data_IF_026323472063
#
_entry.id   IF_026323472063
#
_cell.length_a   1.000
_cell.length_b   1.000
_cell.length_c   1.000
_cell.angle_alpha   90.00
_cell.angle_beta   90.00
_cell.angle_gamma   90.00
#
_symmetry.space_group_name_H-M   'P 1'
#
loop_
_entity.id
_entity.type
_entity.pdbx_description
1 polymer ?
#
# COMPACT_ATOMS: atom_id res chain seq x y z
N UNK A 1 -3.66 35.73 20.84
CA UNK A 1 -3.76 34.96 19.49
C UNK A 1 -2.87 34.23 18.45
N UNK A 2 -2.86 33.26 18.22
CA UNK A 2 -1.84 32.40 17.94
C UNK A 2 -2.06 32.89 16.27
N UNK A 3 -1.22 32.88 15.24
CA UNK A 3 -1.41 33.48 13.71
C UNK A 3 -1.86 32.55 13.28
N UNK A 4 -2.92 32.24 12.56
CA UNK A 4 -4.04 31.44 12.26
C UNK A 4 -2.92 31.13 10.80
N UNK A 5 -2.46 29.70 11.04
CA UNK A 5 -1.71 29.52 9.73
C UNK A 5 -2.57 29.20 8.71
N UNK A 6 -1.72 29.73 7.67
CA UNK A 6 -2.81 30.20 5.68
C UNK A 6 -3.08 28.28 5.49
N UNK A 7 -3.76 28.07 5.14
CA UNK A 7 -4.37 27.35 4.01
C UNK A 7 -3.22 26.81 3.24
N UNK A 8 -2.20 25.67 3.14
CA UNK A 8 -1.62 25.44 2.42
C UNK A 8 0.34 25.36 2.87
N UNK A 9 0.38 25.96 3.96
CA UNK A 9 1.76 25.40 4.99
C UNK A 9 1.84 24.47 5.49
N UNK A 10 2.63 23.38 4.80
CA UNK A 10 2.63 22.56 5.84
C UNK A 10 3.48 22.58 7.26
N UNK A 11 3.32 21.97 7.90
CA UNK A 11 3.22 21.72 9.32
C UNK A 11 4.31 21.45 9.32
N UNK A 12 6.02 22.63 9.78
CA UNK A 12 7.08 22.00 9.70
C UNK A 12 7.99 21.02 10.41
N UNK A 13 7.16 20.43 11.57
CA UNK A 13 7.44 19.80 12.51
C UNK A 13 6.64 18.62 11.79
N UNK A 14 5.79 18.92 10.81
CA UNK A 14 5.10 17.12 10.14
C UNK A 14 5.99 16.72 9.81
N UNK A 15 6.59 15.26 9.51
CA UNK A 15 6.97 14.31 9.28
C UNK A 15 8.41 14.10 9.94
N UNK A 16 8.90 15.28 10.98
CA UNK A 16 10.08 15.23 11.41
C UNK A 16 9.72 14.37 13.15
N UNK A 17 8.43 14.04 12.91
CA UNK A 17 8.12 12.88 14.35
C UNK A 17 8.95 12.23 13.71
N UNK A 18 9.70 11.18 15.06
CA UNK A 18 10.17 9.96 14.70
C UNK A 18 8.78 9.16 14.43
N UNK A 19 9.36 8.28 14.09
CA UNK A 19 8.52 6.80 13.85
C UNK A 19 8.17 6.42 14.81
N UNK A 20 6.70 5.79 15.18
CA UNK A 20 6.40 5.27 16.62
C UNK A 20 6.31 3.77 16.04
N UNK A 21 7.85 2.98 16.34
CA UNK A 21 7.87 1.91 16.15
C UNK A 21 7.30 1.26 17.11
N UNK A 22 6.82 -0.34 17.33
CA UNK A 22 6.38 -0.64 18.36
C UNK A 22 7.36 -2.15 17.91
N UNK A 23 8.42 -1.80 19.11
CA UNK A 23 9.41 -3.14 19.39
C UNK A 23 8.66 -4.86 18.96
N UNK A 24 8.81 -5.45 18.12
CA UNK A 24 8.95 -7.30 18.43
C UNK A 24 7.12 -7.37 18.13
N UNK A 25 6.70 -6.42 17.33
CA UNK A 25 5.35 -6.10 17.30
C UNK A 25 4.96 -7.63 16.03
N UNK A 26 6.00 -7.19 14.93
CA UNK A 26 6.11 -8.90 14.04
C UNK A 26 6.84 -9.53 13.95
N UNK A 27 7.82 -9.99 15.19
CA UNK A 27 8.70 -10.69 15.58
C UNK A 27 8.16 -12.16 15.26
N UNK A 28 9.08 -12.74 14.07
CA UNK A 28 8.79 -14.59 13.86
C UNK A 28 7.81 -14.42 12.49
N UNK A 29 7.19 -12.85 12.10
CA UNK A 29 6.69 -13.11 11.32
C UNK A 29 7.02 -13.10 9.97
N UNK A 30 6.14 -13.21 8.73
CA UNK A 30 6.97 -13.13 7.20
C UNK A 30 5.80 -12.19 6.71
N UNK A 31 6.31 -10.92 6.02
CA UNK A 31 5.69 -9.90 5.23
C UNK A 31 6.26 -10.04 3.95
N UNK A 32 4.87 -9.98 2.98
CA UNK A 32 5.27 -9.65 1.39
C UNK A 32 4.73 -8.35 1.68
N UNK A 33 5.81 -7.41 0.84
CA UNK A 33 5.38 -6.06 0.44
C UNK A 33 5.37 -5.54 -1.02
N UNK A 34 4.30 -5.70 -2.03
CA UNK A 34 4.79 -5.24 -3.35
C UNK A 34 4.86 -3.41 -3.46
N UNK A 35 5.50 -3.13 -4.68
CA UNK A 35 5.56 -1.48 -4.77
C UNK A 35 7.15 -1.43 -3.40
N UNK A 36 7.74 -2.32 -2.95
CA UNK A 36 8.44 -2.00 -1.60
C UNK A 36 9.85 -0.72 -2.49
N UNK A 37 10.03 -0.57 -3.44
CA UNK A 37 11.30 0.53 -4.42
C UNK A 37 11.14 1.53 -3.96
N UNK A 38 9.96 2.32 -3.63
CA UNK A 38 9.27 3.70 -3.50
C UNK A 38 8.15 3.73 -2.92
N UNK A 39 8.11 4.84 -1.65
CA UNK A 39 7.31 5.44 -1.16
C UNK A 39 6.93 5.10 0.05
N UNK A 40 5.44 4.65 -0.32
CA UNK A 40 4.82 3.69 0.98
C UNK A 40 5.03 2.50 0.53
N UNK A 41 5.06 1.52 -0.11
CA UNK A 41 5.51 0.39 0.22
C UNK A 41 7.13 0.04 0.62
N UNK A 42 8.35 1.07 0.20
CA UNK A 42 9.46 1.33 1.10
C UNK A 42 9.02 1.46 2.73
N UNK A 43 8.61 2.16 2.70
CA UNK A 43 8.40 3.01 4.34
C UNK A 43 7.48 1.79 5.07
N UNK A 44 6.63 0.97 4.54
CA UNK A 44 6.08 0.19 4.90
C UNK A 44 6.81 -1.44 5.31
N UNK A 45 7.84 -1.63 4.28
CA UNK A 45 8.91 -2.75 4.28
C UNK A 45 9.77 -2.41 5.17
N UNK A 46 10.20 -0.80 5.81
CA UNK A 46 11.22 -0.70 6.47
C UNK A 46 10.48 -0.49 7.94
N UNK A 47 9.25 0.03 8.05
CA UNK A 47 8.74 -0.22 9.47
C UNK A 47 8.26 -1.97 9.82
N UNK A 48 7.67 -2.90 8.98
CA UNK A 48 7.53 -3.86 9.50
C UNK A 48 9.07 -4.48 9.73
N UNK A 49 9.92 -4.25 9.27
CA UNK A 49 11.45 -5.10 9.63
C UNK A 49 11.78 -4.17 10.87
N UNK A 50 11.51 -3.03 11.18
CA UNK A 50 12.11 -2.44 12.42
C UNK A 50 11.41 -2.89 13.38
N UNK A 51 10.03 -3.22 13.55
CA UNK A 51 8.98 -4.24 14.03
C UNK A 51 9.64 -5.63 14.32
N UNK A 52 10.15 -5.92 13.34
CA UNK A 52 10.63 -7.34 13.83
C UNK A 52 10.10 -8.52 12.70
N UNK A 53 9.85 -8.12 11.69
CA UNK A 53 9.53 -9.13 10.08
C UNK A 53 10.42 -9.51 9.37
N UNK A 54 10.17 -10.66 8.88
CA UNK A 54 11.19 -10.86 7.71
C UNK A 54 10.54 -10.28 6.58
N UNK A 55 11.11 -9.44 5.67
CA UNK A 55 9.95 -8.99 4.53
C UNK A 55 10.46 -9.31 3.37
N UNK A 56 9.67 -9.79 2.53
CA UNK A 56 10.12 -10.02 0.86
C UNK A 56 9.27 -8.69 0.02
N UNK A 57 11.03 -7.77 -0.03
CA UNK A 57 10.66 -6.52 -0.58
C UNK A 57 10.30 -7.04 -2.28
N UNK A 58 9.66 -6.55 -2.66
CA UNK A 58 8.72 -6.76 -4.09
C UNK A 58 8.60 -5.75 -5.13
N UNK A 59 8.89 -5.73 -5.77
CA UNK A 59 9.27 -4.33 -7.22
C UNK A 59 9.17 -5.11 -8.52
N UNK A 60 9.16 -4.15 -9.81
CA UNK A 60 9.97 -3.91 -11.04
C UNK A 60 11.15 -3.31 -10.93
N UNK A 61 11.31 -2.38 -10.12
CA UNK A 61 12.77 -1.72 -10.01
C UNK A 61 13.63 -2.68 -9.16
N UNK A 62 13.82 -3.56 -10.19
CA UNK A 62 15.20 -4.58 -9.34
C UNK A 62 16.47 -3.53 -8.25
N UNK A 63 16.70 -2.47 -9.47
CA UNK A 63 17.67 -1.88 -8.33
C UNK A 63 17.40 -1.19 -6.89
N UNK A 64 16.26 -0.97 -6.65
CA UNK A 64 15.69 0.32 -5.99
C UNK A 64 15.59 -0.62 -4.47
N UNK A 65 14.80 -2.21 -5.08
CA UNK A 65 14.34 -3.22 -4.00
C UNK A 65 15.46 -3.23 -3.47
N UNK A 66 16.74 -3.81 -4.10
CA UNK A 66 17.75 -4.48 -3.51
C UNK A 66 18.56 -3.26 -2.53
N UNK A 67 18.72 -2.01 -2.88
CA UNK A 67 18.88 -0.81 -2.24
C UNK A 67 18.26 -0.83 -1.07
N UNK A 68 16.75 -1.33 -0.86
CA UNK A 68 15.43 -0.89 -0.09
C UNK A 68 16.23 -2.06 1.04
N UNK A 69 16.16 -2.99 0.48
CA UNK A 69 16.50 -4.52 1.49
C UNK A 69 17.68 -4.09 2.12
N UNK A 70 18.32 -4.23 1.56
CA UNK A 70 20.21 -3.37 2.35
C UNK A 70 19.80 -2.81 3.33
N UNK A 71 19.39 -1.20 3.01
CA UNK A 71 19.32 -0.45 4.27
C UNK A 71 18.28 -0.87 5.26
N UNK A 72 17.26 -2.35 4.89
CA UNK A 72 16.39 -2.44 6.19
C UNK A 72 17.40 -3.64 6.59
N UNK A 73 18.61 -4.12 6.14
CA UNK A 73 19.28 -5.26 6.76
C UNK A 73 20.62 -4.58 7.93
N UNK A 74 21.13 -3.58 7.30
CA UNK A 74 21.94 -2.29 8.31
C UNK A 74 20.60 -1.99 9.25
N UNK A 75 19.69 -1.45 9.37
CA UNK A 75 18.66 -0.41 10.31
C UNK A 75 18.21 -1.33 11.25
N UNK A 76 17.51 -2.63 10.83
CA UNK A 76 16.70 -3.91 11.62
C UNK A 76 17.19 -4.54 11.83
N UNK A 77 18.58 -4.96 12.33
CA UNK A 77 19.15 -6.04 12.67
C UNK A 77 19.23 -6.34 13.99
N UNK A 78 19.01 -5.25 15.11
CA UNK A 78 18.94 -5.59 16.36
C UNK A 78 17.48 -5.37 16.99
N UNK A 79 16.54 -5.22 15.88
CA UNK A 79 15.13 -5.53 15.87
C UNK A 79 14.92 -6.90 15.65
N UNK A 80 15.84 -7.67 15.27
CA UNK A 80 15.39 -8.77 14.77
C UNK A 80 14.89 -9.05 13.13
N UNK A 81 15.01 -7.65 12.54
CA UNK A 81 14.25 -7.76 11.40
C UNK A 81 14.88 -8.28 10.12
N UNK A 82 14.61 -7.88 8.64
CA UNK A 82 15.38 -8.40 8.07
C UNK A 82 14.70 -8.51 6.60
N UNK A 83 15.42 -8.22 5.63
CA UNK A 83 14.57 -7.75 4.14
C UNK A 83 15.39 -8.98 2.88
N UNK A 84 14.88 -9.47 1.99
CA UNK A 84 15.23 -9.97 1.27
C UNK A 84 14.46 -9.16 -0.51
N UNK A 85 15.15 -8.75 -1.29
CA UNK A 85 15.02 -8.10 -2.81
C UNK A 85 14.00 -9.50 -3.57
N UNK A 86 13.19 -9.05 -4.65
CA UNK A 86 13.14 -10.11 -5.49
C UNK A 86 11.78 -8.80 -6.66
N UNK A 87 12.55 -9.09 -7.67
CA UNK A 87 12.21 -8.53 -8.61
C UNK A 87 10.85 -8.99 -9.04
N UNK A 88 9.56 -8.18 -9.43
CA UNK A 88 8.74 -8.79 -9.44
C UNK A 88 7.48 -7.53 -10.51
N UNK A 89 6.97 -7.98 -11.31
CA UNK A 89 6.02 -7.35 -12.17
C UNK A 89 4.35 -8.50 -11.46
N UNK A 90 4.09 -7.66 -10.70
CA UNK A 90 2.52 -8.17 -10.45
C UNK A 90 1.31 -8.36 -11.04
N UNK A 91 1.23 -7.93 -12.54
CA UNK A 91 0.80 -8.85 -13.86
C UNK A 91 1.07 -10.06 -14.56
N UNK A 92 2.39 -10.40 -13.97
CA UNK A 92 2.84 -11.61 -14.35
C UNK A 92 2.42 -12.64 -13.68
N UNK A 93 1.14 -13.25 -13.65
CA UNK A 93 0.35 -14.52 -12.71
C UNK A 93 1.69 -15.52 -12.56
N UNK A 94 2.63 -16.11 -13.37
CA UNK A 94 3.68 -17.24 -13.09
C UNK A 94 4.75 -16.60 -12.10
N UNK A 95 5.14 -15.31 -12.22
CA UNK A 95 6.52 -14.47 -11.54
C UNK A 95 5.68 -14.12 -10.30
N UNK A 96 4.45 -13.96 -10.02
CA UNK A 96 3.75 -13.77 -8.49
C UNK A 96 4.11 -14.86 -8.10
N UNK A 97 3.55 -16.42 -8.80
CA UNK A 97 3.84 -17.69 -7.98
C UNK A 97 4.92 -18.08 -7.31
N UNK A 98 5.71 -17.59 -8.45
CA UNK A 98 7.13 -18.10 -8.37
C UNK A 98 7.82 -17.34 -7.19
N UNK A 99 7.72 -15.81 -7.09
CA UNK A 99 8.33 -15.49 -6.23
C UNK A 99 7.37 -15.62 -4.82
N UNK A 100 5.90 -15.58 -4.66
CA UNK A 100 5.69 -16.20 -3.36
C UNK A 100 6.08 -17.66 -2.61
N UNK A 101 6.85 -18.37 -3.78
CA UNK A 101 7.31 -19.62 -3.43
C UNK A 101 8.45 -19.37 -3.07
N UNK A 102 9.67 -18.56 -3.37
CA UNK A 102 10.76 -17.83 -3.45
C UNK A 102 10.63 -17.45 -1.85
N UNK A 103 9.99 -16.55 -1.43
CA UNK A 103 9.79 -15.73 -0.13
C UNK A 103 9.21 -16.50 0.91
N UNK A 104 8.84 -17.91 0.61
CA UNK A 104 8.28 -19.05 1.70
C UNK A 104 9.36 -19.74 2.13
N UNK A 105 10.14 -19.94 0.92
CA UNK A 105 11.88 -20.83 0.66
C UNK A 105 12.40 -20.24 1.49
N UNK A 106 12.98 -19.24 1.37
CA UNK A 106 13.83 -17.90 2.07
C UNK A 106 13.35 -17.22 3.59
N UNK A 107 12.52 -17.08 3.70
CA UNK A 107 11.93 -16.43 5.16
C UNK A 107 10.84 -17.48 5.57
N UNK A 108 10.59 -18.29 5.13
CA UNK A 108 9.52 -18.90 5.69
C UNK A 108 7.78 -18.47 5.47
N UNK A 109 6.87 -19.39 6.38
CA UNK A 109 5.01 -19.04 5.93
C UNK A 109 5.38 -17.71 5.98
N UNK A 110 4.15 -17.21 4.88
CA UNK A 110 4.12 -15.85 4.52
C UNK A 110 2.77 -15.46 5.99
N UNK A 111 2.76 -14.64 6.23
CA UNK A 111 1.42 -14.39 7.58
C UNK A 111 1.26 -12.86 7.14
N UNK A 112 1.78 -12.07 6.38
CA UNK A 112 1.40 -11.04 6.20
C UNK A 112 1.67 -10.51 4.66
N UNK A 113 0.53 -9.68 3.92
CA UNK A 113 0.90 -9.64 2.15
C UNK A 113 0.12 -7.90 2.74
N UNK A 114 0.94 -7.26 2.05
CA UNK A 114 0.89 -5.64 2.19
C UNK A 114 0.82 -5.31 0.06
N UNK A 115 -0.37 -5.51 -0.16
CA UNK A 115 -0.61 -4.63 -1.72
C UNK A 115 -0.43 -3.65 -1.53
N UNK A 116 0.60 -3.17 -1.94
CA UNK A 116 0.81 -1.51 -2.34
C UNK A 116 0.84 -1.20 -3.63
N UNK A 117 1.57 -1.93 -4.47
CA UNK A 117 1.93 -1.71 -5.97
C UNK A 117 1.06 -0.71 -6.77
N UNK A 118 1.12 -0.27 -7.69
CA UNK A 118 0.01 0.21 -8.23
C UNK A 118 0.47 1.46 -9.35
N UNK A 119 -0.19 2.49 -9.89
CA UNK A 119 -0.06 3.75 -11.17
C UNK A 119 -1.18 4.44 -10.83
N UNK A 120 -1.22 5.16 -11.10
CA UNK A 120 -2.05 6.79 -11.66
C UNK A 120 -2.07 6.97 -12.66
N UNK A 121 -3.22 8.07 -12.92
CA UNK A 121 -3.43 8.37 -14.39
C UNK A 121 -4.37 9.12 -13.81
N UNK A 122 -4.22 10.42 -14.85
CA UNK A 122 -5.44 11.33 -15.23
C UNK A 122 -5.80 11.46 -16.64
N UNK A 123 -7.19 11.68 -17.09
CA UNK A 123 -7.40 11.62 -18.20
C UNK A 123 -8.92 12.38 -18.06
N UNK A 124 -9.27 13.07 -18.91
CA UNK A 124 -10.73 13.32 -19.64
C UNK A 124 -11.16 11.98 -19.91
N UNK A 125 -12.52 11.46 -19.43
CA UNK A 125 -12.73 10.10 -19.75
C UNK A 125 -12.97 9.94 -21.13
N UNK A 126 -13.02 10.66 -22.26
CA UNK A 126 -13.18 10.36 -23.80
C UNK A 126 -12.23 10.00 -24.34
N UNK A 127 -10.96 10.79 -23.35
CA UNK A 127 -9.46 10.85 -24.07
C UNK A 127 -8.72 9.52 -23.58
N UNK A 128 -9.06 9.16 -22.89
CA UNK A 128 -8.87 7.48 -21.62
C UNK A 128 -8.90 6.63 -23.15
N UNK A 129 -7.38 6.38 -23.62
CA UNK A 129 -6.79 5.22 -24.12
C UNK A 129 -7.49 4.02 -23.51
N UNK A 130 -7.78 3.30 -24.17
CA UNK A 130 -8.26 1.61 -23.79
C UNK A 130 -6.99 1.06 -22.99
N UNK A 131 -5.81 0.95 -23.72
CA UNK A 131 -4.33 0.58 -23.11
C UNK A 131 -4.40 1.10 -21.86
N UNK A 132 -3.92 2.49 -21.90
CA UNK A 132 -3.92 2.94 -20.87
C UNK A 132 -4.90 2.41 -19.23
N UNK A 133 -6.32 2.18 -19.97
CA UNK A 133 -7.06 1.94 -19.05
C UNK A 133 -6.88 0.23 -18.54
N UNK A 134 -6.53 -0.11 -19.30
CA UNK A 134 -6.63 -2.42 -18.89
C UNK A 134 -4.71 -1.73 -18.15
N UNK A 135 -3.94 -0.91 -18.70
CA UNK A 135 -2.58 -1.13 -17.69
C UNK A 135 -2.98 -0.86 -15.68
N UNK A 136 -3.72 0.09 -15.73
CA UNK A 136 -4.02 0.52 -14.86
C UNK A 136 -4.50 -0.64 -14.17
N UNK A 137 -5.49 -1.00 -14.46
CA UNK A 137 -6.81 -2.40 -13.98
C UNK A 137 -5.44 -3.55 -13.77
N UNK A 138 -4.98 -3.60 -14.91
CA UNK A 138 -3.76 -5.00 -14.40
C UNK A 138 -3.02 -4.74 -13.32
N UNK A 139 -2.43 -3.44 -13.30
CA UNK A 139 -1.47 -3.34 -12.17
C UNK A 139 -2.27 -3.27 -10.60
N UNK A 140 -3.07 -2.22 -10.89
CA UNK A 140 -3.91 -1.90 -9.08
C UNK A 140 -4.70 -3.23 -8.66
N UNK A 141 -5.58 -3.84 -9.99
CA UNK A 141 -6.75 -4.33 -9.30
C UNK A 141 -6.07 -6.11 -9.80
N UNK A 142 -6.07 -6.46 -11.07
CA UNK A 142 -5.38 -7.85 -11.55
C UNK A 142 -4.27 -8.32 -10.49
N UNK A 143 -3.59 -7.18 -10.14
CA UNK A 143 -2.08 -7.71 -10.22
C UNK A 143 -2.60 -7.52 -7.86
N UNK A 144 -2.79 -6.89 -7.88
CA UNK A 144 -3.97 -7.56 -6.25
C UNK A 144 -4.21 -8.71 -5.82
N UNK A 145 -5.65 -8.91 -7.06
CA UNK A 145 -5.89 -10.13 -6.99
C UNK A 145 -4.61 -11.29 -6.65
N UNK A 146 -3.87 -11.10 -8.12
CA UNK A 146 -2.70 -12.63 -8.30
C UNK A 146 -1.94 -12.79 -6.66
N UNK A 147 -1.82 -11.58 -6.35
CA UNK A 147 -0.58 -11.58 -4.66
C UNK A 147 -1.91 -12.18 -4.11
N UNK A 148 -3.17 -11.79 -3.90
CA UNK A 148 -4.10 -12.40 -2.67
C UNK A 148 -4.08 -13.84 -3.14
N UNK A 149 -4.46 -14.23 -4.22
CA UNK A 149 -4.65 -15.67 -4.57
C UNK A 149 -3.51 -16.84 -4.44
N UNK A 150 -1.65 -15.72 -4.69
CA UNK A 150 -0.91 -16.76 -4.66
C UNK A 150 -0.58 -17.40 -3.19
N UNK A 151 -0.68 -16.08 -2.24
CA UNK A 151 -0.99 -16.07 -0.85
C UNK A 151 -1.79 -17.36 0.03
N UNK A 152 -2.78 -17.20 -0.40
CA UNK A 152 -4.08 -17.65 -0.01
C UNK A 152 -4.04 -19.47 0.58
N UNK A 153 -3.21 -19.95 -0.25
CA UNK A 153 -2.54 -21.12 0.12
C UNK A 153 -2.48 -21.86 1.26
N UNK A 154 -1.37 -21.06 1.29
CA UNK A 154 -0.83 -21.02 2.45
C UNK A 154 -1.41 -20.54 3.81
N UNK A 155 -1.62 -19.18 3.87
CA UNK A 155 -2.59 -18.66 4.73
C UNK A 155 -3.61 -19.66 5.48
N UNK A 156 -4.63 -20.19 4.34
CA UNK A 156 -5.78 -20.66 4.75
C UNK A 156 -5.23 -22.06 6.12
N UNK A 157 -3.94 -22.88 6.14
CA UNK A 157 -3.36 -23.35 7.03
C UNK A 157 -2.82 -22.66 7.75
N UNK A 158 -2.92 -21.75 8.24
CA UNK A 158 -1.80 -20.69 9.07
C UNK A 158 -2.32 -19.50 9.59
N UNK A 159 -3.52 -18.82 9.27
CA UNK A 159 -3.78 -17.70 9.36
C UNK A 159 -3.19 -16.36 8.54
N UNK A 160 -3.20 -15.24 8.69
CA UNK A 160 -2.59 -14.21 8.46
C UNK A 160 -3.28 -13.24 8.40
N UNK A 161 -2.90 -11.73 7.74
CA UNK A 161 -3.38 -10.36 7.46
C UNK A 161 -3.01 -10.36 5.88
N UNK A 162 -3.62 -9.54 4.87
CA UNK A 162 -4.15 -9.11 3.62
C UNK A 162 -4.46 -7.68 3.57
N UNK A 163 -3.57 -6.71 3.80
CA UNK A 163 -4.00 -5.28 3.50
C UNK A 163 -3.77 -4.58 2.13
N UNK A 164 -4.37 -4.12 1.35
CA UNK A 164 -4.42 -3.49 0.15
C UNK A 164 -4.74 -2.42 0.15
N UNK A 165 -3.88 -1.55 -0.85
CA UNK A 165 -4.23 -0.05 -1.10
C UNK A 165 -5.21 0.13 -1.38
N UNK A 166 -6.72 1.01 -1.23
CA UNK A 166 -8.06 1.16 -1.75
C UNK A 166 -7.75 3.06 -2.28
N UNK A 167 -6.79 3.50 -1.82
CA UNK A 167 -6.69 4.64 -2.16
C UNK A 167 -8.21 5.52 -1.82
N UNK A 168 -8.29 6.90 -1.77
CA UNK A 168 -9.65 7.54 -1.16
C UNK A 168 -10.18 7.50 -2.86
N UNK A 169 -9.82 7.64 -3.87
CA UNK A 169 -10.32 6.98 -5.13
C UNK A 169 -11.07 6.18 -5.35
N UNK A 170 -10.91 4.79 -4.44
CA UNK A 170 -12.05 3.91 -4.29
C UNK A 170 -13.01 4.30 -2.86
N UNK A 171 -13.42 5.34 -2.56
CA UNK A 171 -14.22 5.77 -1.55
C UNK A 171 -15.01 6.68 -2.03
N UNK A 172 -14.34 7.19 -3.05
CA UNK A 172 -15.09 8.87 -3.05
C UNK A 172 -14.47 9.05 -4.67
N UNK A 173 -15.54 9.61 -5.42
CA UNK A 173 -15.50 9.55 -6.91
C UNK A 173 -13.89 11.03 -7.10
N UNK A 174 -13.00 10.33 -7.82
CA UNK A 174 -12.07 11.72 -8.52
C UNK A 174 -11.69 12.00 -9.65
N UNK A 175 -12.08 13.15 -9.98
CA UNK A 175 -12.20 13.70 -11.45
C UNK A 175 -11.20 13.09 -12.35
N UNK A 176 -11.27 13.16 -13.52
CA UNK A 176 -10.29 13.15 -14.53
C UNK A 176 -9.66 11.75 -14.14
N UNK A 177 -9.81 10.98 -13.44
CA UNK A 177 -8.97 9.54 -13.10
C UNK A 177 -10.53 8.47 -12.87
N UNK A 178 -11.02 7.97 -14.18
CA UNK A 178 -12.11 7.16 -13.85
C UNK A 178 -11.31 5.91 -14.14
N UNK A 179 -10.32 5.37 -15.23
CA UNK A 179 -9.64 4.46 -14.48
C UNK A 179 -9.04 3.65 -13.45
N UNK A 180 -8.58 4.56 -12.47
CA UNK A 180 -7.55 4.89 -11.32
C UNK A 180 -9.08 4.61 -10.07
N UNK A 181 -10.00 5.12 -10.84
CA UNK A 181 -11.15 5.11 -9.70
C UNK A 181 -11.97 4.01 -9.49
N UNK A 182 -12.63 3.27 -10.69
CA UNK A 182 -12.71 1.78 -11.07
C UNK A 182 -11.46 0.89 -10.45
N UNK A 183 -10.58 1.02 -10.75
CA UNK A 183 -9.34 -0.15 -10.46
C UNK A 183 -9.36 0.26 -8.53
N UNK A 184 -9.44 0.75 -7.85
CA UNK A 184 -9.35 0.76 -7.06
C UNK A 184 -10.58 0.64 -5.57
N UNK A 185 -12.04 1.34 -6.25
CA UNK A 185 -13.56 1.08 -6.68
C UNK A 185 -13.53 -0.85 -6.34
N UNK A 186 -12.63 -1.30 -7.61
CA UNK A 186 -12.79 -3.13 -7.41
C UNK A 186 -12.01 -3.54 -6.26
N UNK A 187 -10.59 -2.80 -6.19
CA UNK A 187 -9.80 -3.13 -4.52
C UNK A 187 -10.45 -3.52 -3.39
N UNK A 188 -11.42 -1.90 -3.04
CA UNK A 188 -12.04 -2.29 -2.21
C UNK A 188 -13.12 -3.14 -1.95
N UNK A 189 -13.93 -3.88 -2.91
CA UNK A 189 -14.63 -4.90 -2.94
C UNK A 189 -14.09 -6.36 -3.37
N UNK A 190 -13.19 -6.65 -3.57
CA UNK A 190 -12.08 -7.65 -3.25
C UNK A 190 -11.37 -7.63 -2.22
N UNK A 191 -11.54 -6.77 -1.23
CA UNK A 191 -10.99 -6.54 0.23
C UNK A 191 -11.97 -7.29 1.16
N UNK A 192 -13.37 -6.44 0.11
CA UNK A 192 -14.36 -7.16 1.33
C UNK A 192 -14.56 -8.92 1.02
N UNK A 193 -14.97 -8.83 -0.47
CA UNK A 193 -15.00 -9.98 -0.65
C UNK A 193 -14.39 -11.43 0.19
N UNK A 194 -12.90 -11.20 -0.10
CA UNK A 194 -11.84 -12.08 0.58
C UNK A 194 -12.30 -11.85 2.12
N UNK A 195 -12.33 -10.42 2.78
CA UNK A 195 -12.48 -10.68 4.19
C UNK A 195 -14.11 -11.58 4.85
N UNK A 196 -14.66 -11.34 3.92
CA UNK A 196 -16.43 -13.01 4.29
C UNK A 196 -15.72 -14.25 4.33
N UNK A 197 -15.05 -14.37 2.68
CA UNK A 197 -14.81 -15.93 2.67
C UNK A 197 -14.06 -16.42 3.18
N UNK A 198 -12.75 -15.72 4.07
CA UNK A 198 -12.02 -16.41 4.37
C UNK A 198 -11.62 -15.69 6.14
N UNK A 199 -12.45 -15.54 6.45
CA UNK A 199 -12.60 -14.91 7.76
C UNK A 199 -12.51 -16.36 8.61
N UNK A 200 -13.54 -17.30 8.48
CA UNK A 200 -13.66 -18.77 9.23
C UNK A 200 -12.10 -19.14 9.35
N UNK A 201 -11.18 -19.02 8.27
CA UNK A 201 -10.01 -19.73 8.27
C UNK A 201 -8.96 -18.71 9.14
N UNK A 202 -8.74 -17.51 10.01
CA UNK A 202 -8.05 -16.75 10.48
C UNK A 202 -7.57 -16.35 9.64
N UNK A 203 -8.13 -15.72 8.31
CA UNK A 203 -7.54 -14.79 7.37
C UNK A 203 -8.41 -13.27 7.90
N UNK A 204 -7.22 -12.18 8.06
CA UNK A 204 -7.87 -11.08 8.00
C UNK A 204 -7.66 -9.77 6.58
N UNK A 205 -8.75 -9.79 5.71
CA UNK A 205 -8.62 -9.13 5.03
C UNK A 205 -8.83 -7.52 4.92
N UNK A 206 -8.27 -6.24 5.15
CA UNK A 206 -8.41 -4.83 5.29
C UNK A 206 -7.65 -4.17 3.90
N UNK A 207 -8.35 -3.12 4.05
CA UNK A 207 -8.10 -1.76 3.43
C UNK A 207 -7.29 -0.69 3.87
N UNK A 208 -6.19 0.04 3.10
CA UNK A 208 -5.87 1.27 3.49
C UNK A 208 -6.52 2.44 2.17
N UNK A 209 -6.84 3.63 2.71
CA UNK A 209 -7.49 4.49 1.77
C UNK A 209 -6.86 5.55 2.30
N UNK A 210 -5.39 6.11 1.44
CA UNK A 210 -4.93 7.47 1.85
C UNK A 210 -5.30 8.07 0.30
N UNK A 211 -5.11 9.37 1.20
CA UNK A 211 -5.22 11.02 0.23
C UNK A 211 -4.20 11.11 -0.63
N UNK A 212 -3.35 12.43 -0.51
CA UNK A 212 -2.42 12.33 -0.75
C UNK A 212 -1.33 12.46 -0.41
N UNK A 213 -0.63 11.43 -1.20
CA UNK A 213 0.65 11.07 -0.43
C UNK A 213 2.28 11.19 -1.20
N UNK A 214 3.14 11.80 -0.23
CA UNK A 214 4.04 13.00 -1.32
C UNK A 214 5.38 11.65 -1.27
N UNK A 215 4.89 11.65 -2.98
CA UNK A 215 5.15 10.14 -3.14
C UNK A 215 5.86 9.97 -5.04
N UNK A 216 6.55 9.45 -5.41
CA UNK A 216 7.14 9.39 -6.72
C UNK A 216 5.59 9.86 -7.82
N UNK A 217 4.73 8.64 -7.64
CA UNK A 217 3.45 9.11 -7.99
C UNK A 217 2.83 9.90 -8.44
N UNK A 218 2.49 11.08 -7.34
CA UNK A 218 1.92 12.42 -7.09
C UNK A 218 3.14 12.97 -7.88
N UNK A 219 4.36 13.28 -8.13
CA UNK A 219 4.85 14.03 -8.83
C UNK A 219 5.18 13.72 -10.03
N UNK A 220 4.72 12.59 -10.92
CA UNK A 220 4.78 12.21 -12.03
C UNK A 220 3.55 12.03 -12.83
N UNK A 221 1.98 12.34 -12.16
CA UNK A 221 0.91 12.50 -12.66
C UNK A 221 0.40 13.84 -12.15
N UNK A 222 -0.61 14.91 -13.03
CA UNK A 222 -0.86 15.97 -12.69
C UNK A 222 -2.40 15.99 -13.79
N UNK A 223 -3.03 16.58 -13.36
CA UNK A 223 -4.41 16.70 -14.21
C UNK A 223 -4.39 17.25 -15.20
N UNK A 224 -4.95 16.99 -16.09
CA UNK A 224 -4.58 18.11 -17.61
C UNK A 224 -4.95 19.54 -17.52
N UNK A 225 -4.22 20.05 -18.51
CA UNK A 225 -4.05 20.82 -18.22
C UNK A 225 -5.14 22.14 -18.34
N UNK A 226 -6.60 21.71 -18.90
CA UNK A 226 -7.50 22.05 -18.91
C UNK A 226 -8.64 21.92 -18.11
N UNK A 227 -7.97 21.36 -16.89
CA UNK A 227 -8.86 20.73 -16.03
C UNK A 227 -9.38 22.12 -14.83
N UNK A 228 -10.65 21.69 -14.35
CA UNK A 228 -11.64 22.58 -13.77
C UNK A 228 -10.53 22.68 -12.06
N UNK A 229 -10.28 23.13 -12.07
CA UNK A 229 -9.66 23.48 -10.33
C UNK A 229 -10.26 23.56 -9.29
N UNK A 230 -11.43 24.02 -9.80
CA UNK A 230 -12.65 23.94 -8.51
C UNK A 230 -12.46 22.02 -8.38
N UNK A 231 -12.74 21.72 -9.56
CA UNK A 231 -13.09 20.01 -9.27
C UNK A 231 -11.40 19.47 -7.98
N UNK A 232 -10.70 19.85 -8.91
CA UNK A 232 -9.31 19.06 -7.93
C UNK A 232 -9.46 19.67 -6.65
N UNK A 233 -9.79 20.88 -6.09
CA UNK A 233 -9.02 21.47 -5.07
C UNK A 233 -10.56 20.40 -3.64
N UNK A 234 -11.04 19.96 -4.42
CA UNK A 234 -12.13 19.00 -3.49
C UNK A 234 -11.29 17.30 -3.10
N UNK A 235 -9.62 17.61 -3.78
CA UNK A 235 -8.92 16.77 -3.46
C UNK A 235 -7.75 16.75 -2.59
N UNK A 236 -7.94 17.86 -2.39
CA UNK A 236 -6.92 18.61 -1.61
C UNK A 236 -7.72 18.70 -0.13
N UNK A 237 -6.47 18.45 0.75
CA UNK A 237 -6.60 18.70 2.40
C UNK A 237 -5.53 20.57 2.85
N UNK A 238 -6.38 21.12 3.66
CA UNK A 238 -5.85 21.88 4.40
C UNK A 238 -4.39 21.56 4.94
N UNK A 239 -4.78 20.83 5.60
CA UNK A 239 -3.29 19.87 6.08
C UNK A 239 -1.75 19.26 5.12
N UNK A 240 -2.43 19.48 3.81
CA UNK A 240 -1.16 19.52 2.92
C UNK A 240 -1.32 17.75 2.41
N UNK A 241 0.38 17.30 2.32
CA UNK A 241 0.09 15.65 1.43
C UNK A 241 0.60 15.13 2.94
N UNK A 242 0.03 13.62 2.89
CA UNK A 242 0.94 12.90 4.11
C UNK A 242 2.73 12.46 3.61
N UNK A 243 3.18 12.19 4.94
CA UNK A 243 4.50 11.48 4.35
C UNK A 243 4.08 10.15 4.80
N UNK A 244 4.76 8.94 3.29
CA UNK A 244 4.84 7.71 3.19
C UNK A 244 4.75 7.04 4.88
N UNK A 245 5.85 7.46 5.91
CA UNK A 245 5.81 6.43 6.81
C UNK A 245 3.99 6.86 7.86
N UNK A 246 3.47 7.81 7.70
CA UNK A 246 2.16 7.83 8.29
C UNK A 246 0.92 7.19 7.96
N UNK A 247 1.62 6.54 6.56
CA UNK A 247 0.39 5.61 6.03
C UNK A 247 1.22 4.18 6.43
N UNK A 248 2.05 4.04 6.18
CA UNK A 248 3.45 2.70 6.69
C UNK A 248 2.79 2.07 8.07
N UNK A 249 2.12 3.07 8.62
CA UNK A 249 1.85 3.22 10.45
C UNK A 249 0.51 2.25 10.69
N UNK A 250 -0.76 2.09 9.31
CA UNK A 250 -1.69 1.83 8.97
C UNK A 250 -1.50 0.04 8.45
N UNK A 251 -1.06 0.37 7.77
CA UNK A 251 -0.47 -0.86 7.15
C UNK A 251 -0.01 -1.94 8.40
N UNK A 252 1.06 -1.45 9.03
CA UNK A 252 1.58 -1.95 10.53
C UNK A 252 0.45 -2.34 11.38
N UNK A 253 -0.48 -1.44 11.77
CA UNK A 253 -1.40 -1.95 12.50
C UNK A 253 -2.58 -3.20 12.27
N UNK A 254 -3.15 -2.69 10.90
CA UNK A 254 -3.99 -3.70 10.45
C UNK A 254 -3.05 -5.33 9.76
N UNK A 255 -2.16 -5.11 9.68
CA UNK A 255 -1.40 -6.74 9.55
C UNK A 255 -1.11 -6.87 10.94
N UNK A 256 -0.95 -6.35 12.38
CA UNK A 256 -0.58 -6.82 13.13
C UNK A 256 -1.90 -7.35 14.22
N UNK A 257 -1.74 -8.58 15.15
CA UNK A 257 -2.47 -9.07 16.35
C UNK A 257 -3.06 -7.97 17.14
N UNK A 258 -2.89 -6.58 16.84
CA UNK A 258 -3.56 -5.30 17.71
C UNK A 258 -5.05 -5.48 16.69
N UNK A 259 -5.42 -5.72 15.15
CA UNK A 259 -6.37 -5.47 14.33
C UNK A 259 -7.05 -6.99 14.21
N UNK A 260 -6.56 -7.88 15.38
CA UNK A 260 -7.48 -9.21 15.03
C UNK A 260 -8.58 -9.43 15.41
N UNK A 261 -9.57 -8.65 15.65
CA UNK A 261 -11.16 -8.29 15.61
C UNK A 261 -11.72 -7.26 14.17
N UNK A 262 -10.56 -6.94 13.28
CA UNK A 262 -10.60 -5.76 12.26
C UNK A 262 -10.55 -6.97 10.98
N UNK A 263 -11.40 -6.91 10.18
CA UNK A 263 -11.92 -7.37 8.84
C UNK A 263 -12.60 -6.60 8.04
N UNK A 264 -12.42 -6.73 6.86
CA UNK A 264 -13.35 -6.04 5.87
C UNK A 264 -13.54 -4.62 6.05
N UNK A 265 -12.79 -4.03 6.68
CA UNK A 265 -12.53 -2.77 7.10
C UNK A 265 -11.62 -1.87 5.81
N UNK A 266 -12.01 -0.31 5.83
CA UNK A 266 -11.53 0.44 5.00
C UNK A 266 -11.12 1.61 5.85
N UNK A 267 -10.34 1.78 6.06
CA UNK A 267 -9.56 2.82 6.56
C UNK A 267 -8.55 3.96 6.04
N UNK A 268 -9.52 4.76 5.99
CA UNK A 268 -9.41 6.09 5.16
C UNK A 268 -8.57 7.02 5.89
N UNK A 269 -6.81 7.01 5.44
CA UNK A 269 -6.00 8.39 5.91
C UNK A 269 -5.79 9.10 4.87
N UNK A 270 -6.71 10.13 5.05
CA UNK A 270 -6.49 11.05 3.84
C UNK A 270 -6.98 12.42 4.71
N UNK A 271 -6.86 12.97 5.52
CA UNK A 271 -6.72 14.35 5.67
C UNK A 271 -7.98 14.99 5.75
N UNK A 272 -9.56 13.81 6.24
CA UNK A 272 -11.10 14.43 5.90
C UNK A 272 -11.23 14.76 4.41
N UNK A 273 -10.48 13.95 3.27
CA UNK A 273 -10.87 14.77 2.32
C UNK A 273 -12.40 13.63 1.94
N UNK A 274 -12.60 12.47 2.18
CA UNK A 274 -14.30 11.69 2.29
C UNK A 274 -14.72 11.89 3.80
N UNK A 275 -14.82 12.59 4.22
CA UNK A 275 -15.27 12.48 5.27
C UNK A 275 -16.25 13.46 4.73
#
# INVERSE_FOLDING_TARGET
>A
MSPTKRVGESDPNRGTSPEAITPGRYKGQVAIVTGAGSGIGRATARRLAAEGAAVACLDVAGEAIAAVAEEINMEAADAGGRAIAFRCDVTDEAGVADVVAQSRTELGEVTNLCNIAGIGGFAHTPEQSLSGWDKIIAVNLTGTFLMCRAVLPGMIEHGGAIVNTVSTAGVIGQPYSAAYCASKGGVKMLTKALAVEYMARGIRVNGVAPGGVDTPIIHNFGPPEDADWKLIQRLMTPIGFAYPHEIAGAFAYLGSHEADYVTGAILSIDGAISA
#
